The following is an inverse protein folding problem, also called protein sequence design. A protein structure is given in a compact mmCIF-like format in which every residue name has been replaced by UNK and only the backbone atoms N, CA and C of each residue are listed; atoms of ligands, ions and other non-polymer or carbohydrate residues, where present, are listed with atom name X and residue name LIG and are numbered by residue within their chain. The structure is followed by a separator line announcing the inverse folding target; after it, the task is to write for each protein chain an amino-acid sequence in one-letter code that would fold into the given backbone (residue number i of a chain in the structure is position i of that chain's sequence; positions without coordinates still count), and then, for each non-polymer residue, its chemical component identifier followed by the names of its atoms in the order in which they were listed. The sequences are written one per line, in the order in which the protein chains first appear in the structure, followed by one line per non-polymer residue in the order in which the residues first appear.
data_IF_973102725923
#
_entry.id   IF_973102725923
#
_cell.length_a   1.000
_cell.length_b   1.000
_cell.length_c   1.000
_cell.angle_alpha   90.00
_cell.angle_beta   90.00
_cell.angle_gamma   90.00
#
_symmetry.space_group_name_H-M   'P 1'
#
loop_
_entity.id
_entity.type
_entity.pdbx_description
1 polymer ?
#
# COMPACT_ATOMS: atom_id res chain seq x y z
N UNK A 1 -49.69 23.39 -13.09
CA UNK A 1 -48.90 23.56 -11.53
C UNK A 1 -49.01 21.95 -11.31
N UNK A 2 -47.57 21.23 -10.56
CA UNK A 2 -47.70 19.41 -10.70
C UNK A 2 -46.83 19.03 -11.39
N UNK A 3 -45.62 18.46 -11.83
CA UNK A 3 -45.44 17.42 -10.73
C UNK A 3 -43.79 18.27 -11.14
N UNK A 4 -43.15 18.48 -9.82
CA UNK A 4 -41.62 18.45 -9.80
C UNK A 4 -41.29 17.57 -9.18
N UNK A 5 -40.25 16.49 -10.59
CA UNK A 5 -39.57 15.63 -10.16
C UNK A 5 -38.63 15.82 -9.40
N UNK A 6 -38.45 14.87 -8.39
CA UNK A 6 -37.10 14.61 -7.22
C UNK A 6 -36.50 14.31 -8.33
N UNK A 7 -35.33 15.03 -8.60
CA UNK A 7 -34.10 14.32 -9.45
C UNK A 7 -33.08 14.17 -7.83
N UNK A 8 -33.34 13.94 -7.08
CA UNK A 8 -32.79 13.70 -5.65
C UNK A 8 -32.19 12.53 -5.28
N UNK A 9 -32.46 11.63 -6.51
CA UNK A 9 -31.73 9.98 -6.75
C UNK A 9 -30.57 9.92 -7.54
N UNK A 10 -29.89 11.19 -8.12
CA UNK A 10 -28.64 11.48 -7.99
C UNK A 10 -27.90 11.95 -6.60
N UNK A 11 -28.18 10.41 -5.85
CA UNK A 11 -27.12 10.12 -4.50
C UNK A 11 -25.65 10.41 -5.52
N UNK A 12 -25.14 11.63 -5.31
CA UNK A 12 -23.96 11.76 -5.83
C UNK A 12 -22.33 10.98 -5.26
N UNK A 13 -22.56 9.78 -5.88
CA UNK A 13 -21.07 8.78 -5.70
C UNK A 13 -20.01 9.61 -6.34
N UNK A 14 -19.62 10.95 -6.16
CA UNK A 14 -18.44 11.50 -6.67
C UNK A 14 -17.35 10.63 -5.96
N UNK A 15 -16.62 9.60 -6.43
CA UNK A 15 -15.30 9.24 -6.12
C UNK A 15 -14.65 8.91 -7.23
N UNK A 16 -14.00 10.08 -7.69
CA UNK A 16 -12.63 9.72 -8.68
C UNK A 16 -12.46 10.64 -7.54
N UNK A 17 -11.80 10.25 -6.24
CA UNK A 17 -10.66 10.65 -5.52
C UNK A 17 -9.33 10.66 -6.66
N UNK A 18 -8.83 10.85 -7.46
CA UNK A 18 -7.52 10.55 -8.18
C UNK A 18 -6.49 10.42 -7.13
N UNK A 19 -6.42 9.64 -6.57
CA UNK A 19 -5.50 9.12 -5.37
C UNK A 19 -3.99 9.96 -6.41
N UNK A 20 -3.08 10.39 -5.39
CA UNK A 20 -2.01 10.73 -6.60
C UNK A 20 -0.81 10.12 -6.67
N UNK A 21 -1.29 8.53 -5.85
CA UNK A 21 -0.60 7.69 -5.63
C UNK A 21 -1.43 6.42 -5.41
N UNK A 22 -1.22 5.48 -5.94
CA UNK A 22 -2.51 4.17 -6.02
C UNK A 22 -1.68 3.91 -4.96
N UNK A 23 -2.94 2.82 -3.76
CA UNK A 23 -2.87 2.71 -2.33
C UNK A 23 -2.00 1.11 -2.90
N UNK A 24 -2.26 0.51 -3.58
CA UNK A 24 -1.30 -0.97 -4.60
C UNK A 24 -0.17 -0.72 -4.52
N UNK A 25 0.38 0.42 -4.98
CA UNK A 25 1.48 1.10 -5.61
C UNK A 25 2.46 1.21 -4.35
N UNK A 26 1.70 1.87 -3.52
CA UNK A 26 2.43 1.77 -2.17
C UNK A 26 2.93 0.64 -1.40
N UNK A 27 1.63 0.14 -1.32
CA UNK A 27 1.90 -1.38 -0.88
C UNK A 27 3.07 -2.48 -1.24
N UNK A 28 3.21 -2.36 -2.64
CA UNK A 28 4.26 -3.29 -3.48
C UNK A 28 5.33 -2.42 -3.00
N UNK A 29 5.62 -1.65 -2.96
CA UNK A 29 6.50 -0.06 -2.52
C UNK A 29 7.55 -1.07 -1.45
N UNK A 30 6.44 -1.02 -0.56
CA UNK A 30 7.01 -1.19 1.02
C UNK A 30 7.08 -2.77 1.04
N UNK A 31 6.33 -3.48 0.70
CA UNK A 31 6.40 -4.91 0.62
C UNK A 31 8.19 -5.15 -0.07
N UNK A 32 8.21 -4.82 -1.26
CA UNK A 32 9.73 -5.10 -1.88
C UNK A 32 10.88 -4.33 -1.05
N UNK A 33 10.50 -3.07 -0.52
CA UNK A 33 11.55 -2.39 1.14
C UNK A 33 11.73 -3.69 1.62
N UNK A 34 10.35 -3.56 2.53
CA UNK A 34 10.67 -4.69 3.42
C UNK A 34 11.26 -5.88 3.08
N UNK A 35 11.09 -6.66 2.22
CA UNK A 35 12.38 -8.13 1.96
C UNK A 35 13.51 -7.48 1.38
N UNK A 36 13.63 -6.27 0.79
CA UNK A 36 14.96 -5.90 0.82
C UNK A 36 16.13 -5.99 1.66
N UNK A 37 14.95 -5.22 2.79
CA UNK A 37 16.01 -4.49 3.83
C UNK A 37 16.03 -5.90 5.14
N UNK A 38 15.08 -6.96 5.02
CA UNK A 38 15.06 -8.09 5.67
C UNK A 38 15.90 -8.97 5.31
N UNK A 39 15.84 -9.02 3.90
CA UNK A 39 16.90 -10.13 3.75
C UNK A 39 18.61 -9.67 3.81
N UNK A 40 18.60 -8.23 3.39
CA UNK A 40 20.26 -7.63 3.86
C UNK A 40 20.67 -7.50 5.27
N UNK A 41 19.63 -7.54 6.27
CA UNK A 41 19.78 -8.17 7.55
C UNK A 41 20.23 -9.33 7.68
N UNK A 42 19.41 -10.08 7.39
CA UNK A 42 19.79 -11.79 7.34
C UNK A 42 21.38 -11.86 6.78
N UNK A 43 21.43 -11.51 5.41
CA UNK A 43 22.88 -11.83 5.17
C UNK A 43 24.37 -11.45 6.22
N UNK A 44 23.95 -10.14 6.91
CA UNK A 44 24.61 -9.20 7.34
C UNK A 44 25.15 -10.14 9.00
N UNK A 45 23.53 -10.49 9.59
CA UNK A 45 23.71 -11.54 10.66
C UNK A 45 24.40 -12.80 10.42
N UNK A 46 24.27 -13.44 9.14
CA UNK A 46 24.83 -15.06 8.93
C UNK A 46 26.17 -14.49 8.90
N UNK A 47 26.65 -13.30 8.18
CA UNK A 47 27.89 -13.16 7.75
C UNK A 47 28.96 -13.02 8.87
N UNK A 48 28.66 -12.68 10.19
CA UNK A 48 29.06 -11.86 10.94
C UNK A 48 29.48 -12.97 12.24
N UNK A 49 30.56 -13.30 12.66
CA UNK A 49 30.95 -14.70 13.72
C UNK A 49 30.47 -14.57 14.72
N UNK A 50 30.00 -13.33 15.24
CA UNK A 50 29.18 -12.98 16.76
C UNK A 50 27.53 -13.66 16.49
N UNK A 51 27.22 -13.29 15.74
CA UNK A 51 25.78 -13.63 15.29
C UNK A 51 25.19 -14.76 14.24
N UNK A 52 26.39 -15.75 13.88
CA UNK A 52 26.14 -16.53 12.86
C UNK A 52 25.52 -17.79 13.78
N UNK A 53 24.26 -17.87 13.52
CA UNK A 53 23.71 -19.18 14.40
C UNK A 53 23.50 -20.50 13.66
N UNK A 54 24.34 -20.44 12.16
CA UNK A 54 24.65 -21.69 11.81
C UNK A 54 25.83 -22.37 11.91
N UNK A 55 26.92 -21.47 13.03
CA UNK A 55 28.25 -22.11 13.37
C UNK A 55 28.24 -22.34 14.79
#
# INVERSE_FOLDING_TARGET
MSDVQLEDEKFIIQRPKKRPIEFTTVLILYILLGLGLGLTIHFILLSTETYNWLQ
#
